data_IF_509101097457
#
_entry.id   IF_509101097457
#
_cell.length_a   1.000
_cell.length_b   1.000
_cell.length_c   1.000
_cell.angle_alpha   90.00
_cell.angle_beta   90.00
_cell.angle_gamma   90.00
#
_symmetry.space_group_name_H-M   'P 1'
#
loop_
_entity.id
_entity.type
_entity.pdbx_description
1 polymer ?
#
# COMPACT_ATOMS: atom_id res chain seq x y z
N UNK A 1 -11.70 1.34 -11.85
CA UNK A 1 -10.58 2.00 -12.46
C UNK A 1 -9.49 1.02 -11.54
N UNK A 2 -8.40 0.29 -12.44
CA UNK A 2 -7.02 -0.29 -11.91
C UNK A 2 -6.33 0.57 -11.10
N UNK A 3 -5.59 0.45 -9.74
CA UNK A 3 -4.88 1.02 -9.05
C UNK A 3 -3.84 1.29 -9.89
N UNK A 4 -3.06 2.14 -10.52
CA UNK A 4 -1.89 2.34 -11.09
C UNK A 4 -0.53 2.56 -10.31
N UNK A 5 -0.07 1.18 -10.19
CA UNK A 5 1.54 1.02 -9.49
C UNK A 5 2.67 1.24 -10.17
N UNK A 6 3.07 2.54 -9.90
CA UNK A 6 3.91 3.02 -10.39
C UNK A 6 5.32 2.16 -9.82
N UNK A 7 6.84 2.45 -10.43
CA UNK A 7 7.93 1.95 -9.76
C UNK A 7 7.92 2.75 -8.08
N UNK A 8 8.30 3.75 -8.15
CA UNK A 8 8.30 4.94 -7.36
C UNK A 8 7.27 3.88 -5.98
N UNK A 9 5.73 4.35 -6.43
CA UNK A 9 4.46 3.73 -5.59
C UNK A 9 5.06 2.42 -5.07
N UNK A 10 5.35 1.22 -5.53
CA UNK A 10 5.59 0.24 -5.32
C UNK A 10 7.14 0.25 -4.14
N UNK A 11 7.89 0.99 -4.53
CA UNK A 11 9.23 1.41 -3.39
C UNK A 11 8.43 1.96 -2.04
N UNK A 12 7.63 2.95 -2.57
CA UNK A 12 6.73 3.50 -1.07
C UNK A 12 6.15 2.49 -0.23
N UNK A 13 5.65 1.15 -0.84
CA UNK A 13 4.77 -0.01 -0.64
C UNK A 13 5.44 -0.75 0.16
N UNK A 14 6.88 -1.38 -0.62
CA UNK A 14 8.12 -2.30 0.12
C UNK A 14 8.62 -1.39 1.14
N UNK A 15 8.46 -0.30 1.58
CA UNK A 15 9.48 0.58 2.54
C UNK A 15 8.23 0.44 4.14
N UNK A 16 6.59 0.84 3.60
CA UNK A 16 5.41 0.36 4.52
C UNK A 16 5.43 -0.98 4.78
N UNK A 17 5.93 -2.18 4.23
CA UNK A 17 5.82 -3.76 4.49
C UNK A 17 6.92 -3.64 5.42
N UNK A 18 7.78 -2.40 5.78
CA UNK A 18 8.82 -2.96 6.87
C UNK A 18 8.29 -2.41 8.02
N UNK A 19 7.00 -1.62 8.16
CA UNK A 19 6.23 -1.01 9.29
C UNK A 19 6.40 0.92 8.73
N UNK A 20 5.13 1.36 9.92
CA UNK A 20 4.77 2.98 9.77
C UNK A 20 6.11 3.75 9.41
N UNK A 21 5.52 4.69 8.63
CA UNK A 21 6.35 5.69 8.14
C UNK A 21 5.70 6.85 7.74
N UNK A 22 6.84 8.05 8.15
CA UNK A 22 6.00 9.63 7.48
C UNK A 22 6.24 9.88 6.31
N UNK A 23 5.86 10.61 5.63
CA UNK A 23 6.30 11.60 4.30
C UNK A 23 7.70 11.46 4.24
N UNK A 24 8.04 12.56 5.58
CA UNK A 24 9.42 12.80 5.29
C UNK A 24 10.71 11.71 5.73
N UNK A 25 10.20 10.56 6.17
CA UNK A 25 11.27 9.33 6.72
C UNK A 25 10.91 9.07 5.30
N UNK A 26 9.95 8.82 4.24
CA UNK A 26 10.19 8.22 2.88
C UNK A 26 10.79 8.98 1.81
N UNK A 27 10.27 10.07 1.82
CA UNK A 27 11.43 11.31 1.13
C UNK A 27 12.39 11.42 1.15
N UNK A 28 13.36 11.08 2.33
CA UNK A 28 14.52 11.03 2.90
C UNK A 28 15.03 9.57 2.23
N UNK A 29 14.35 8.62 2.24
CA UNK A 29 15.02 7.57 1.62
C UNK A 29 15.23 7.10 0.19
N UNK A 30 13.88 7.99 -0.16
CA UNK A 30 13.94 7.48 -1.71
C UNK A 30 14.79 8.75 -2.35
N UNK A 31 15.01 9.70 -1.65
CA UNK A 31 15.83 10.39 -2.16
C UNK A 31 14.99 11.45 -3.36
N UNK A 32 13.83 11.67 -3.10
CA UNK A 32 12.39 12.38 -3.32
C UNK A 32 12.07 13.83 -2.67
N UNK A 33 11.59 14.82 -3.14
CA UNK A 33 11.07 15.83 -2.69
C UNK A 33 9.72 15.37 -2.21
N UNK A 34 9.33 15.90 -1.27
CA UNK A 34 8.32 15.56 0.23
C UNK A 34 6.89 15.79 -0.76
N UNK A 35 6.31 16.92 -1.53
CA UNK A 35 5.39 17.14 -2.25
C UNK A 35 5.23 15.65 -3.34
N UNK A 36 6.00 15.36 -3.86
CA UNK A 36 6.10 14.08 -4.82
C UNK A 36 5.72 12.84 -3.47
N UNK A 37 6.18 12.64 -2.85
CA UNK A 37 5.36 11.68 -1.50
C UNK A 37 4.47 11.98 -1.00
N UNK A 38 4.58 12.80 -1.13
CA UNK A 38 3.18 13.16 -0.66
C UNK A 38 1.89 13.19 -1.42
N UNK A 39 1.96 13.01 -3.05
CA UNK A 39 1.13 12.99 -3.82
C UNK A 39 1.40 11.53 -3.89
N UNK A 40 2.45 10.74 -4.04
CA UNK A 40 1.81 9.61 -4.38
C UNK A 40 1.20 8.50 -2.59
N UNK A 41 1.58 9.02 -1.91
CA UNK A 41 0.54 8.34 -0.78
C UNK A 41 -0.45 8.77 -0.90
N UNK A 42 -0.74 10.01 -0.85
CA UNK A 42 -2.71 10.58 -1.08
C UNK A 42 -3.10 9.67 -2.39
N UNK A 43 -2.19 9.61 -3.22
CA UNK A 43 -2.89 8.15 -4.58
C UNK A 43 -3.15 6.62 -4.04
N UNK A 44 -2.01 6.33 -3.19
CA UNK A 44 -2.08 4.34 -2.74
C UNK A 44 -2.97 5.02 -1.42
N UNK A 45 -3.35 6.07 -0.86
CA UNK A 45 -4.81 6.00 0.09
C UNK A 45 -6.00 6.27 -0.29
N UNK A 46 -6.07 6.46 -1.15
CA UNK A 46 -7.41 6.85 -2.04
C UNK A 46 -7.62 5.56 -2.86
N UNK A 47 -6.30 4.94 -3.49
CA UNK A 47 -6.88 3.48 -3.72
C UNK A 47 -6.93 2.66 -2.23
N UNK A 48 -6.60 2.53 -1.39
CA UNK A 48 -6.61 1.98 -0.23
C UNK A 48 -5.56 1.19 -0.38
N UNK A 49 -4.26 1.34 -0.49
CA UNK A 49 -3.20 0.43 -0.36
C UNK A 49 -2.84 0.55 1.02
N UNK A 50 -3.09 1.97 1.39
CA UNK A 50 -1.94 2.35 2.64
C UNK A 50 -3.71 3.49 3.95
N UNK A 51 -3.21 3.34 5.13
CA UNK A 51 -4.12 4.21 5.54
C UNK A 51 -3.58 4.61 6.85
N UNK A 52 -4.05 6.17 7.52
CA UNK A 52 -2.68 6.58 8.41
C UNK A 52 -3.19 6.21 9.48
N UNK A 53 -2.19 5.56 10.57
CA UNK A 53 -1.95 5.57 11.23
C UNK A 53 -1.63 5.50 12.74
N UNK A 54 -1.79 7.39 13.09
CA UNK A 54 -1.67 7.95 13.75
C UNK A 54 -1.09 9.11 13.62
N UNK A 55 -1.27 10.29 14.74
CA UNK A 55 -0.53 11.44 14.76
C UNK A 55 0.32 11.38 16.14
N UNK A 56 1.42 10.97 15.74
CA UNK A 56 2.61 11.24 16.31
C UNK A 56 2.63 13.11 16.76
N UNK A 57 3.26 13.67 18.19
CA UNK A 57 3.59 15.05 18.57
C UNK A 57 5.12 14.73 18.46
N UNK A 58 5.18 15.38 17.27
CA UNK A 58 6.67 15.76 16.97
C UNK A 58 6.53 17.03 17.92
N UNK A 59 8.40 17.64 18.02
CA UNK A 59 8.57 18.32 19.25
C UNK A 59 8.46 19.55 18.48
N UNK A 60 8.40 19.79 17.24
CA UNK A 60 7.91 20.93 16.87
C UNK A 60 6.39 21.21 15.88
N UNK A 61 5.89 20.03 15.23
CA UNK A 61 4.67 19.70 14.51
C UNK A 61 3.78 18.60 14.94
N UNK A 62 2.84 18.17 14.82
CA UNK A 62 2.46 16.50 14.70
C UNK A 62 2.74 15.98 13.33
N UNK A 63 3.04 14.57 13.03
CA UNK A 63 3.34 14.01 12.07
C UNK A 63 2.32 12.77 11.95
N UNK A 64 1.40 12.77 10.82
CA UNK A 64 1.02 11.50 10.52
C UNK A 64 1.84 10.32 10.07
N UNK A 65 2.13 9.44 10.23
CA UNK A 65 2.09 7.97 9.55
C UNK A 65 1.61 7.18 8.89
N UNK A 66 1.82 6.22 8.06
CA UNK A 66 1.28 6.09 6.83
C UNK A 66 1.72 4.76 7.16
N UNK A 67 0.97 3.28 6.95
CA UNK A 67 1.00 1.90 7.37
C UNK A 67 0.45 1.49 6.00
N UNK A 68 0.09 0.22 5.66
CA UNK A 68 -0.26 -0.39 4.67
C UNK A 68 -1.31 -1.17 5.30
N UNK A 69 -2.70 -0.70 4.22
CA UNK A 69 -3.72 -2.04 4.91
C UNK A 69 -3.95 -3.24 4.18
N UNK A 70 -4.13 -3.87 4.88
CA UNK A 70 -4.22 -5.36 4.53
C UNK A 70 -4.87 -5.83 3.56
N UNK A 71 -4.79 -5.48 2.15
CA UNK A 71 -5.92 -5.70 1.24
C UNK A 71 -5.61 -6.60 0.24
N UNK A 72 -6.54 -7.38 -1.09
CA UNK A 72 -6.59 -8.25 -1.71
C UNK A 72 -7.06 -7.79 -2.71
N UNK A 73 -6.25 -7.68 -4.04
CA UNK A 73 -6.79 -7.61 -5.36
C UNK A 73 -7.01 -8.87 -6.24
N UNK A 74 -8.41 -9.19 -6.47
CA UNK A 74 -8.22 -9.96 -7.44
C UNK A 74 -8.76 -9.83 -8.62
N UNK A 75 -7.85 -9.98 -10.06
CA UNK A 75 -7.69 -9.66 -11.03
C UNK A 75 -8.51 -10.93 -12.01
N UNK A 76 -9.70 -10.35 -12.22
CA UNK A 76 -10.30 -11.55 -12.93
C UNK A 76 -10.35 -11.03 -14.59
N UNK A 77 -9.52 -12.08 -15.17
CA UNK A 77 -9.59 -12.56 -16.77
C UNK A 77 -10.39 -13.25 -17.34
N UNK A 78 -10.84 -12.96 -18.15
CA UNK A 78 -12.28 -13.75 -18.80
C UNK A 78 -12.10 -13.06 -20.15
N UNK A 79 -12.52 -14.10 -21.40
CA UNK A 79 -12.95 -13.56 -22.46
C UNK A 79 -14.02 -12.07 -22.67
N UNK A 80 -13.57 -11.43 -22.95
CA UNK A 80 -14.45 -10.18 -23.37
C UNK A 80 -14.58 -9.43 -21.52
N UNK A 81 -14.43 -9.90 -20.62
CA UNK A 81 -14.44 -9.49 -19.00
C UNK A 81 -13.39 -9.28 -18.59
N UNK A 82 -12.77 -8.06 -18.16
CA UNK A 82 -11.69 -7.69 -17.30
C UNK A 82 -12.22 -7.10 -16.14
N UNK A 83 -12.07 -7.87 -15.00
CA UNK A 83 -12.38 -7.40 -13.50
C UNK A 83 -11.33 -6.89 -12.58
N UNK A 84 -11.71 -6.01 -11.99
CA UNK A 84 -10.63 -6.04 -10.76
C UNK A 84 -11.46 -6.02 -9.00
N UNK A 85 -11.87 -7.06 -8.58
CA UNK A 85 -12.02 -7.56 -7.11
C UNK A 85 -11.38 -6.64 -6.13
N UNK A 86 -11.74 -5.96 -5.14
CA UNK A 86 -11.15 -5.32 -3.92
C UNK A 86 -11.69 -6.78 -2.55
N UNK A 87 -10.82 -7.46 -2.38
CA UNK A 87 -11.45 -7.71 -0.91
C UNK A 87 -10.77 -7.49 0.51
N UNK A 88 -11.50 -7.43 1.54
CA UNK A 88 -10.77 -7.45 2.42
C UNK A 88 -9.84 -8.46 3.06
N UNK A 89 -8.90 -8.39 3.44
CA UNK A 89 -8.06 -9.55 4.22
C UNK A 89 -8.24 -10.57 5.07
N UNK A 90 -9.74 -11.31 4.45
CA UNK A 90 -10.61 -12.16 6.13
C UNK A 90 -9.52 -13.36 6.28
N UNK A 91 -9.75 -13.85 7.57
CA UNK A 91 -9.20 -15.01 7.68
C UNK A 91 -9.33 -16.50 6.86
N UNK A 92 -10.13 -16.77 6.58
CA UNK A 92 -10.49 -17.68 5.46
C UNK A 92 -9.47 -17.11 4.27
N UNK A 93 -9.13 -15.95 3.85
CA UNK A 93 -8.60 -15.83 2.16
C UNK A 93 -7.17 -15.37 2.94
N UNK A 94 -6.90 -15.45 3.74
CA UNK A 94 -5.42 -15.60 4.36
C UNK A 94 -5.22 -16.92 4.48
N UNK A 95 -5.75 -17.82 5.03
CA UNK A 95 -5.27 -19.23 5.14
C UNK A 95 -5.77 -19.48 3.36
N UNK A 96 -6.30 -19.71 2.81
CA UNK A 96 -6.35 -20.02 0.90
C UNK A 96 -5.67 -19.73 0.11
N UNK A 97 -4.78 -18.17 0.47
CA UNK A 97 -3.67 -17.54 0.28
C UNK A 97 -2.50 -17.92 0.41
N UNK A 98 -2.46 -18.41 1.68
CA UNK A 98 -1.05 -18.93 2.43
C UNK A 98 -0.72 -20.69 1.59
N UNK A 99 -1.99 -21.44 0.99
CA UNK A 99 -1.81 -22.52 0.58
C UNK A 99 -1.65 -22.58 -0.42
N UNK A 100 -1.99 -21.42 -1.54
CA UNK A 100 -1.47 -20.78 -2.59
C UNK A 100 0.09 -20.57 -2.51
N UNK A 101 0.34 -20.08 -1.55
CA UNK A 101 2.12 -19.16 -1.96
C UNK A 101 3.01 -20.53 -1.88
N UNK A 102 2.46 -21.74 -1.56
CA UNK A 102 3.65 -23.14 -1.51
C UNK A 102 4.11 -23.17 -3.18
N UNK A 103 5.17 -23.17 -3.21
CA UNK A 103 5.45 -23.91 -4.59
C UNK A 103 5.39 -25.30 -4.56
N UNK A 104 4.60 -25.57 -5.81
CA UNK A 104 4.17 -27.07 -5.81
C UNK A 104 5.65 -27.42 -6.62
N UNK A 105 6.09 -28.63 -6.16
CA UNK A 105 7.13 -29.45 -6.88
C UNK A 105 7.15 -29.31 -8.04
#
# INVERSE_FOLDING_TARGET
MFPKVTGTRLEILKMLAKGPMSPSEISRSLGRSLPTVTRHLAYLESSGFVRRVGEKKGRTRPYVKYALEETVILIKIMKDDIGALRLPLSEELRMRLRVWSIPQP
#
